data_IF_173245716717
#
_entry.id   IF_173245716717
#
_cell.length_a   1.000
_cell.length_b   1.000
_cell.length_c   1.000
_cell.angle_alpha   90.00
_cell.angle_beta   90.00
_cell.angle_gamma   90.00
#
_symmetry.space_group_name_H-M   'P 1'
#
loop_
_entity.id
_entity.type
_entity.pdbx_description
1 polymer ?
#
# COMPACT_ATOMS: atom_id res chain seq x y z
N UNK A 1 -22.41 -23.11 -6.60
CA UNK A 1 -21.89 -21.52 -6.25
C UNK A 1 -20.84 -21.77 -5.37
N UNK A 2 -19.88 -21.90 -5.67
CA UNK A 2 -18.65 -21.55 -4.28
C UNK A 2 -18.09 -20.20 -4.09
N UNK A 3 -18.71 -19.89 -2.62
CA UNK A 3 -18.56 -18.50 -2.31
C UNK A 3 -17.09 -18.35 -2.37
N UNK A 4 -16.49 -17.59 -2.76
CA UNK A 4 -15.15 -17.20 -2.73
C UNK A 4 -14.57 -16.36 -1.38
N UNK A 5 -14.90 -17.40 0.01
CA UNK A 5 -14.71 -16.42 1.03
C UNK A 5 -13.58 -17.50 1.48
N UNK A 6 -12.47 -17.53 1.15
CA UNK A 6 -10.84 -18.19 0.21
C UNK A 6 -9.62 -17.71 0.94
N UNK A 7 -9.77 -16.13 0.05
CA UNK A 7 -8.68 -15.48 0.45
C UNK A 7 -9.00 -15.27 1.93
N UNK A 8 -7.48 -15.55 2.86
CA UNK A 8 -6.01 -15.70 2.75
C UNK A 8 -6.00 -14.24 3.66
N UNK A 9 -6.44 -14.29 4.69
CA UNK A 9 -6.12 -12.92 5.56
C UNK A 9 -4.18 -12.71 5.09
N UNK A 10 -4.26 -12.02 3.74
CA UNK A 10 -2.56 -11.53 3.47
C UNK A 10 -2.66 -10.26 4.38
N UNK A 11 -1.66 -10.86 5.32
CA UNK A 11 -1.42 -9.84 6.16
C UNK A 11 0.26 -8.75 5.61
N UNK A 12 0.56 -7.39 5.44
CA UNK A 12 1.40 -7.06 5.16
C UNK A 12 2.08 -6.13 6.16
N UNK A 13 3.42 -6.54 6.19
CA UNK A 13 4.59 -5.96 6.98
C UNK A 13 4.59 -4.80 6.44
N UNK A 14 4.10 -3.96 6.99
CA UNK A 14 4.44 -2.39 6.53
C UNK A 14 5.35 -1.65 7.51
N UNK A 15 6.38 -1.12 6.61
CA UNK A 15 7.87 -0.30 7.44
C UNK A 15 7.55 1.37 7.13
N UNK A 16 7.65 2.32 7.92
CA UNK A 16 7.52 3.15 8.06
C UNK A 16 8.36 4.05 8.10
N UNK A 17 9.19 4.94 7.51
CA UNK A 17 10.38 5.86 7.78
C UNK A 17 10.19 6.58 9.35
N UNK A 18 10.80 6.17 10.09
CA UNK A 18 11.23 6.83 11.98
C UNK A 18 10.01 5.79 12.74
N UNK A 19 9.33 4.88 12.30
CA UNK A 19 8.09 4.23 12.75
C UNK A 19 8.74 2.86 13.04
N UNK A 20 8.08 1.84 14.11
CA UNK A 20 8.46 0.22 14.37
C UNK A 20 7.38 -0.47 12.83
N UNK A 21 7.92 -1.61 12.67
CA UNK A 21 7.29 -2.35 11.61
C UNK A 21 5.88 -2.71 11.74
N UNK A 22 4.58 -2.74 11.43
CA UNK A 22 3.54 -3.15 11.51
C UNK A 22 2.73 -3.82 10.49
N UNK A 23 1.97 -5.15 11.00
CA UNK A 23 1.25 -6.07 10.66
C UNK A 23 0.46 -5.51 10.49
N UNK A 24 -0.31 -4.78 9.04
CA UNK A 24 -1.46 -4.42 8.80
C UNK A 24 -2.00 -5.69 7.81
N UNK A 25 -3.53 -5.57 7.69
CA UNK A 25 -4.53 -6.50 6.84
C UNK A 25 -4.32 -5.66 5.73
N UNK A 26 -4.97 -6.19 4.17
CA UNK A 26 -5.05 -5.76 3.00
C UNK A 26 -5.93 -4.27 2.95
N UNK A 27 -7.21 -4.27 3.99
CA UNK A 27 -7.77 -2.91 3.85
C UNK A 27 -7.12 -1.81 4.63
N UNK A 28 -6.46 -2.28 5.69
CA UNK A 28 -6.05 -1.03 6.76
C UNK A 28 -4.63 -0.59 5.75
N UNK A 29 -3.76 -1.42 5.07
CA UNK A 29 -2.70 -1.39 4.04
C UNK A 29 -3.62 0.02 2.97
N UNK A 30 -4.71 -0.57 2.67
CA UNK A 30 -5.04 0.39 1.51
C UNK A 30 -5.74 1.86 1.86
N UNK A 31 -6.51 1.52 3.17
CA UNK A 31 -6.62 3.06 4.02
C UNK A 31 -5.38 4.07 4.08
N UNK A 32 -4.14 3.38 4.55
CA UNK A 32 -2.80 3.84 4.66
C UNK A 32 -2.73 5.02 3.72
N UNK A 33 -2.61 3.43 2.22
CA UNK A 33 -2.19 4.40 1.04
C UNK A 33 -2.65 5.64 0.60
N UNK A 34 -3.98 5.64 0.74
CA UNK A 34 -5.30 6.32 0.02
C UNK A 34 -4.88 7.58 0.83
N UNK A 35 -4.77 7.47 1.79
CA UNK A 35 -4.65 9.06 2.81
C UNK A 35 -3.32 9.30 2.66
N UNK A 36 -2.18 8.53 2.72
CA UNK A 36 -1.13 9.42 1.93
C UNK A 36 -0.59 10.19 0.94
N UNK A 37 -1.15 9.22 -0.10
CA UNK A 37 -1.53 9.54 -1.51
C UNK A 37 -2.73 10.80 -1.54
N UNK A 38 -3.42 11.15 -0.65
CA UNK A 38 -4.36 12.15 -0.87
C UNK A 38 -3.99 13.53 -0.54
N UNK A 39 -2.87 13.03 0.73
CA UNK A 39 -1.91 13.94 1.38
C UNK A 39 -0.54 14.51 0.43
N UNK A 40 -0.25 13.66 -0.64
CA UNK A 40 0.43 13.55 -1.06
C UNK A 40 -0.15 14.38 -2.62
N UNK A 41 1.31 15.88 -2.80
CA UNK A 41 0.46 16.15 -4.23
C UNK A 41 1.10 15.52 -5.81
N UNK A 42 0.66 15.76 -6.59
CA UNK A 42 0.81 14.85 -8.12
C UNK A 42 2.30 14.97 -8.43
N UNK A 43 2.96 16.39 -7.78
CA UNK A 43 4.43 16.47 -7.95
C UNK A 43 5.24 15.19 -7.37
N UNK A 44 4.89 14.91 -6.01
CA UNK A 44 5.51 14.14 -5.33
C UNK A 44 5.18 12.27 -5.61
N UNK A 45 4.21 12.24 -5.94
CA UNK A 45 3.90 10.66 -6.69
C UNK A 45 4.21 10.40 -7.75
N UNK A 46 5.11 8.90 -8.11
CA UNK A 46 5.82 8.78 -8.78
C UNK A 46 4.88 8.48 -10.35
N UNK A 47 5.47 9.33 -11.55
CA UNK A 47 4.58 9.40 -12.94
C UNK A 47 3.99 8.26 -13.37
N UNK A 48 4.52 6.74 -12.64
CA UNK A 48 3.90 5.27 -12.82
C UNK A 48 2.26 5.82 -12.21
N UNK A 49 2.28 6.37 -11.51
CA UNK A 49 0.49 6.45 -10.61
C UNK A 49 0.03 7.69 -10.90
N UNK A 50 0.95 8.88 -11.90
CA UNK A 50 0.21 9.87 -12.13
C UNK A 50 -0.72 9.65 -13.69
N UNK A 51 -0.49 8.33 -14.05
CA UNK A 51 -1.25 8.05 -14.97
C UNK A 51 -2.51 7.85 -14.96
N UNK A 52 -3.23 7.60 -13.35
CA UNK A 52 -4.12 7.36 -12.98
C UNK A 52 -5.12 8.38 -12.75
N UNK A 53 -6.28 8.45 -12.97
CA UNK A 53 -7.42 9.36 -12.46
C UNK A 53 -7.54 9.41 -11.22
N UNK A 54 -7.86 8.27 -10.25
CA UNK A 54 -8.29 8.43 -8.89
C UNK A 54 -7.32 7.90 -8.20
N UNK A 55 -7.65 8.07 -6.94
CA UNK A 55 -6.39 7.54 -5.70
C UNK A 55 -6.52 5.71 -5.67
N UNK A 56 -8.09 5.59 -5.76
CA UNK A 56 -8.26 4.15 -5.61
C UNK A 56 -7.16 3.41 -6.42
N UNK A 57 -7.49 3.22 -7.80
CA UNK A 57 -6.68 3.08 -9.20
C UNK A 57 -5.11 3.19 -8.83
N UNK A 58 -4.73 4.07 -8.37
CA UNK A 58 -3.55 4.43 -8.24
C UNK A 58 -2.46 3.35 -6.33
N UNK A 59 -3.59 3.14 -5.44
CA UNK A 59 -3.30 2.25 -4.29
C UNK A 59 -3.51 0.99 -5.08
N UNK A 60 -4.35 0.53 -5.69
CA UNK A 60 -4.56 -0.71 -6.06
C UNK A 60 -3.12 -1.40 -6.96
N UNK A 61 -3.11 -0.06 -8.15
CA UNK A 61 -1.73 -0.54 -8.89
C UNK A 61 -0.52 -0.64 -7.59
N UNK A 62 -0.26 0.20 -7.26
CA UNK A 62 1.11 0.18 -5.88
C UNK A 62 1.14 -1.23 -5.31
N UNK A 63 -0.21 -1.73 -4.74
CA UNK A 63 -0.57 -3.13 -4.20
C UNK A 63 -0.02 -4.34 -5.01
N UNK A 64 -0.66 -4.22 -6.33
CA UNK A 64 0.04 -5.13 -7.47
C UNK A 64 1.11 -5.16 -7.85
N UNK A 65 1.87 -4.52 -8.21
CA UNK A 65 3.14 -3.76 -8.62
C UNK A 65 3.97 -3.23 -8.23
N UNK A 66 4.22 -2.74 -7.02
CA UNK A 66 5.38 -2.20 -5.95
C UNK A 66 5.25 -2.85 -4.78
N UNK A 67 5.96 -2.48 -4.08
CA UNK A 67 6.14 -2.70 -2.87
C UNK A 67 6.61 -1.76 -2.03
N UNK A 68 6.64 -0.74 -2.27
CA UNK A 68 7.20 0.81 -1.63
C UNK A 68 6.39 1.94 -2.16
N UNK A 69 6.55 2.77 -1.62
CA UNK A 69 6.57 4.27 -2.11
C UNK A 69 6.84 5.21 -1.47
N UNK A 70 8.06 6.41 -2.04
CA UNK A 70 8.17 7.22 -1.97
C UNK A 70 8.00 8.54 -2.32
N UNK A 71 7.52 9.29 -0.95
CA UNK A 71 6.30 10.21 -1.00
C UNK A 71 7.41 11.61 -0.88
N UNK A 72 8.47 11.87 0.21
CA UNK A 72 9.48 13.00 -0.18
C UNK A 72 10.43 12.28 0.40
N UNK A 73 11.64 13.32 0.04
CA UNK A 73 13.00 13.15 0.48
C UNK A 73 13.28 12.52 2.00
N UNK A 74 13.01 11.58 2.48
CA UNK A 74 13.41 11.00 3.60
C UNK A 74 12.10 10.33 4.57
N UNK A 75 11.09 10.28 3.55
CA UNK A 75 9.81 9.28 3.80
C UNK A 75 9.32 8.29 3.44
N UNK A 76 9.82 7.21 3.20
CA UNK A 76 9.18 6.12 3.08
C UNK A 76 8.60 5.15 3.06
N UNK A 77 7.46 5.10 2.26
CA UNK A 77 6.29 3.70 3.23
C UNK A 77 6.89 2.29 2.00
N UNK A 78 7.26 1.39 2.96
CA UNK A 78 6.87 -0.08 2.33
C UNK A 78 6.01 -1.09 2.88
N UNK A 79 5.73 -2.29 2.18
CA UNK A 79 4.92 -3.10 2.77
C UNK A 79 5.45 -4.63 1.99
N UNK A 80 5.27 -5.49 2.59
CA UNK A 80 5.58 -7.15 2.31
C UNK A 80 4.35 -7.71 2.71
N UNK A 81 3.47 -8.42 1.38
CA UNK A 81 2.80 -9.52 2.07
C UNK A 81 3.44 -10.70 2.68
N UNK A 82 2.89 -10.58 3.89
CA UNK A 82 3.64 -12.16 4.59
C UNK A 82 2.56 -13.51 5.02
N UNK A 83 2.68 -14.60 5.19
CA UNK A 83 2.25 -15.27 5.20
C UNK A 83 2.48 -15.55 6.83
N UNK A 84 1.52 -16.08 7.80
CA UNK A 84 1.52 -16.43 8.89
C UNK A 84 1.70 -17.64 8.85
N UNK A 85 2.68 -18.33 8.75
CA UNK A 85 2.72 -19.35 9.09
C UNK A 85 2.48 -20.84 10.60
N UNK A 86 1.89 -20.80 10.26
CA UNK A 86 1.59 -21.72 11.97
C UNK A 86 2.83 -22.68 12.67
#
# INVERSE_FOLDING_TARGET
>A
MPHPLMYNEDHFLVLQSGESEQILTLPELWAKLRGVLTAANLTQIPQDLQRFKTVEEQVQYLINTSCELNIVPGDFLQWYAVRLEK
#
